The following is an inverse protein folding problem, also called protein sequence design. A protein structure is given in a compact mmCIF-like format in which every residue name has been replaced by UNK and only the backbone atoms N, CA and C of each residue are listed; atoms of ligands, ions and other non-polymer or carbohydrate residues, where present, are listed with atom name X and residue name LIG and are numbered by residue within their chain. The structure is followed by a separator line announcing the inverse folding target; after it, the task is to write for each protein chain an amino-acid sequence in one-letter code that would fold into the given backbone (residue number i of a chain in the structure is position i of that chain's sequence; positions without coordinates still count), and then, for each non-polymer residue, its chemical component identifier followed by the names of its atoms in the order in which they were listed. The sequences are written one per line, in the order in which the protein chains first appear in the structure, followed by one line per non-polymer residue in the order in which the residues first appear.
data_IF_702455305198
#
_entry.id   IF_702455305198
#
_cell.length_a   1.000
_cell.length_b   1.000
_cell.length_c   1.000
_cell.angle_alpha   90.00
_cell.angle_beta   90.00
_cell.angle_gamma   90.00
#
_symmetry.space_group_name_H-M   'P 1'
#
loop_
_entity.id
_entity.type
_entity.pdbx_description
1 polymer ?
#
# COMPACT_ATOMS: atom_id res chain seq x y z
N UNK A 1 -8.56 -4.30 -30.97
CA UNK A 1 -8.06 -2.85 -30.09
C UNK A 1 -9.02 -1.92 -30.41
N UNK A 2 -9.31 -1.49 -28.87
CA UNK A 2 -10.77 -0.54 -28.82
C UNK A 2 -10.18 0.05 -29.06
N UNK A 3 -10.74 1.37 -29.64
CA UNK A 3 -10.13 2.71 -29.52
C UNK A 3 -10.96 3.74 -28.18
N UNK A 4 -10.07 4.93 -27.82
CA UNK A 4 -11.20 5.58 -27.07
C UNK A 4 -9.83 6.95 -26.40
N UNK A 5 -9.75 7.80 -27.29
CA UNK A 5 -9.50 9.23 -27.42
C UNK A 5 -10.30 9.76 -26.69
N UNK A 6 -11.20 9.86 -25.79
CA UNK A 6 -12.44 10.30 -25.09
C UNK A 6 -11.14 11.59 -24.52
N UNK A 7 -11.53 12.78 -24.59
CA UNK A 7 -11.33 13.87 -23.98
C UNK A 7 -12.49 14.23 -22.83
N UNK A 8 -12.27 13.43 -21.85
CA UNK A 8 -12.95 13.48 -20.20
C UNK A 8 -12.63 15.06 -19.74
N UNK A 9 -13.95 15.85 -19.74
CA UNK A 9 -14.21 17.44 -19.67
C UNK A 9 -13.59 17.21 -18.63
N UNK A 10 -12.84 18.68 -18.20
CA UNK A 10 -11.88 19.47 -17.17
C UNK A 10 -12.62 19.19 -15.33
N UNK A 11 -14.09 19.94 -15.77
CA UNK A 11 -15.30 19.56 -14.41
C UNK A 11 -15.18 18.09 -13.92
N UNK A 12 -15.64 17.36 -14.54
CA UNK A 12 -15.89 15.86 -14.46
C UNK A 12 -14.26 15.34 -13.65
N UNK A 13 -13.25 15.96 -14.61
CA UNK A 13 -11.81 15.02 -13.75
C UNK A 13 -11.90 15.83 -12.00
N UNK A 14 -11.89 17.03 -11.91
CA UNK A 14 -12.01 17.33 -10.11
C UNK A 14 -12.59 16.36 -9.40
N UNK A 15 -13.91 16.26 -9.82
CA UNK A 15 -15.19 15.29 -8.98
C UNK A 15 -14.76 13.98 -9.14
N UNK A 16 -13.88 13.23 -10.22
CA UNK A 16 -13.49 12.58 -10.20
C UNK A 16 -12.03 11.89 -8.87
N UNK A 17 -11.45 12.46 -9.11
CA UNK A 17 -10.53 12.76 -8.08
C UNK A 17 -10.93 12.88 -6.84
N UNK A 18 -11.32 13.84 -6.15
CA UNK A 18 -12.55 14.01 -4.92
C UNK A 18 -12.96 12.71 -4.50
N UNK A 19 -13.59 11.93 -5.40
CA UNK A 19 -14.30 10.32 -5.27
C UNK A 19 -13.30 9.26 -4.45
N UNK A 20 -12.41 9.43 -5.48
CA UNK A 20 -10.75 8.62 -5.36
C UNK A 20 -10.49 9.28 -3.79
N UNK A 21 -10.22 10.33 -3.64
CA UNK A 21 -9.75 11.06 -2.27
C UNK A 21 -10.53 10.50 -0.93
N UNK A 22 -11.99 10.25 -1.17
CA UNK A 22 -13.28 10.14 -0.60
C UNK A 22 -12.44 8.86 0.05
N UNK A 23 -12.51 7.49 -0.84
CA UNK A 23 -12.30 6.28 -0.73
C UNK A 23 -10.36 5.84 0.13
N UNK A 24 -9.98 7.16 -0.08
CA UNK A 24 -8.47 6.96 0.64
C UNK A 24 -8.83 7.65 1.71
N UNK A 25 -9.14 8.94 1.97
CA UNK A 25 -9.50 8.99 3.57
C UNK A 25 -10.37 7.97 4.38
N UNK A 26 -11.10 7.04 4.01
CA UNK A 26 -12.09 5.64 4.32
C UNK A 26 -11.11 5.23 4.57
N UNK A 27 -10.22 4.75 4.00
CA UNK A 27 -9.05 3.98 3.88
C UNK A 27 -8.18 4.00 5.12
N UNK A 28 -7.59 5.22 4.87
CA UNK A 28 -6.34 6.10 6.14
C UNK A 28 -7.24 6.04 7.32
N UNK A 29 -8.76 6.04 7.90
CA UNK A 29 -9.39 5.82 9.27
C UNK A 29 -9.39 4.55 9.28
N UNK A 30 -9.32 3.27 8.77
CA UNK A 30 -9.83 2.10 8.75
C UNK A 30 -8.34 1.71 9.65
N UNK A 31 -7.18 1.96 8.77
CA UNK A 31 -5.77 1.33 9.17
C UNK A 31 -5.30 2.54 10.34
N UNK A 32 -5.48 3.27 10.59
CA UNK A 32 -5.42 4.65 11.78
C UNK A 32 -6.11 3.90 13.06
N UNK A 33 -7.48 3.60 13.11
CA UNK A 33 -8.51 2.76 13.96
C UNK A 33 -7.83 1.81 14.64
N UNK A 34 -7.74 0.34 13.53
CA UNK A 34 -6.39 -0.47 13.39
C UNK A 34 -5.69 -0.57 14.54
N UNK A 35 -4.41 0.35 14.11
CA UNK A 35 -3.10 0.82 15.01
C UNK A 35 -3.16 1.72 15.84
N UNK A 36 -4.29 2.58 16.24
CA UNK A 36 -5.00 3.30 17.46
C UNK A 36 -5.32 2.00 18.50
N UNK A 37 -6.18 0.77 18.25
CA UNK A 37 -6.93 0.15 18.71
C UNK A 37 -6.09 -1.18 19.76
N UNK A 38 -4.74 -1.25 18.75
CA UNK A 38 -3.74 -2.28 18.59
C UNK A 38 -2.90 -1.83 20.00
N UNK A 39 -2.57 -0.94 20.00
CA UNK A 39 -1.86 0.28 21.10
C UNK A 39 -2.29 0.27 21.84
N UNK A 40 -3.38 0.50 22.31
CA UNK A 40 -4.56 0.58 23.52
C UNK A 40 -4.47 -1.02 23.81
N UNK A 41 -4.59 -1.61 23.19
CA UNK A 41 -4.63 -3.29 24.04
C UNK A 41 -3.17 -3.18 24.39
N UNK A 42 -1.76 -3.18 24.07
CA UNK A 42 -0.85 -3.29 23.65
C UNK A 42 -0.28 -2.63 25.39
N UNK A 43 -0.96 -1.33 25.38
CA UNK A 43 -0.92 -0.58 26.70
C UNK A 43 -1.60 -0.97 28.05
N UNK A 44 -2.63 -2.05 27.71
CA UNK A 44 -3.44 -2.56 28.98
C UNK A 44 -4.94 -1.81 29.21
N UNK A 45 -5.27 -0.93 27.61
CA UNK A 45 -6.13 -0.16 27.98
C UNK A 45 -7.50 -0.79 27.49
N UNK A 46 -8.78 -0.96 28.48
CA UNK A 46 -9.52 -1.51 27.93
C UNK A 46 -10.41 -1.15 26.66
N UNK A 47 -10.19 -1.46 25.50
CA UNK A 47 -11.38 -0.64 24.62
C UNK A 47 -12.53 -1.92 24.41
N UNK A 48 -13.57 -0.95 23.44
CA UNK A 48 -15.09 -1.27 23.47
C UNK A 48 -14.92 -2.60 22.80
N UNK A 49 -15.47 -3.91 23.25
CA UNK A 49 -15.56 -5.11 23.38
C UNK A 49 -16.12 -5.17 21.11
N UNK A 50 -16.31 -4.35 20.59
CA UNK A 50 -16.89 -4.60 19.06
C UNK A 50 -15.73 -4.16 18.83
N UNK A 51 -14.53 -3.17 18.95
CA UNK A 51 -13.12 -2.74 18.32
C UNK A 51 -12.23 -3.60 18.56
N UNK A 52 -12.62 -4.59 19.97
CA UNK A 52 -11.45 -5.75 19.87
C UNK A 52 -11.64 -6.79 18.70
N UNK A 53 -13.35 -6.96 18.86
CA UNK A 53 -14.19 -7.98 17.47
C UNK A 53 -13.22 -7.80 16.40
N UNK A 54 -13.34 -6.13 15.69
CA UNK A 54 -13.01 -6.05 14.21
C UNK A 54 -11.18 -6.14 14.46
N UNK A 55 -10.26 -6.63 15.33
CA UNK A 55 -8.99 -5.99 15.55
C UNK A 55 -8.71 -7.68 15.30
N UNK A 56 -9.40 -8.78 16.25
CA UNK A 56 -8.83 -9.76 16.33
C UNK A 56 -9.52 -10.84 15.05
N UNK A 57 -9.59 -10.40 13.98
CA UNK A 57 -10.12 -11.68 13.26
C UNK A 57 -8.70 -11.86 11.99
N UNK A 58 -9.23 -12.91 10.89
CA UNK A 58 -8.35 -12.78 10.10
C UNK A 58 -8.76 -11.97 9.10
N UNK A 59 -9.67 -11.36 8.98
CA UNK A 59 -9.91 -9.80 8.26
C UNK A 59 -9.73 -9.09 9.28
N UNK A 60 -9.02 -7.68 9.19
CA UNK A 60 -8.82 -6.60 10.04
C UNK A 60 -9.31 -5.38 9.68
N UNK A 61 -9.64 -4.19 9.89
CA UNK A 61 -9.76 -2.90 9.36
C UNK A 61 -8.30 -2.55 8.27
N UNK A 62 -7.10 -2.54 8.94
CA UNK A 62 -6.06 -2.69 8.51
C UNK A 62 -6.05 -3.32 7.10
N UNK A 63 -6.56 -4.73 7.16
CA UNK A 63 -6.21 -5.27 5.89
C UNK A 63 -7.16 -4.63 4.80
N UNK A 64 -8.22 -4.36 5.16
CA UNK A 64 -9.26 -3.79 4.54
C UNK A 64 -9.03 -2.41 3.96
N UNK A 65 -8.42 -1.47 4.66
CA UNK A 65 -7.49 -0.17 4.18
C UNK A 65 -6.37 -0.08 3.30
N UNK A 66 -5.71 -1.15 3.60
CA UNK A 66 -4.46 -1.36 2.80
C UNK A 66 -5.01 -1.85 1.42
N UNK A 67 -6.03 -2.89 1.00
CA UNK A 67 -6.22 -3.74 0.06
C UNK A 67 -7.32 -2.13 -1.15
N UNK A 68 -8.05 -1.44 0.33
CA UNK A 68 -8.47 -0.38 -1.12
C UNK A 68 -7.25 0.65 -1.35
N UNK A 69 -6.62 1.05 -0.41
CA UNK A 69 -5.29 1.66 -1.06
C UNK A 69 -4.27 1.36 -2.25
N UNK A 70 -4.20 -0.33 -2.06
CA UNK A 70 -3.93 -0.85 -3.42
C UNK A 70 -4.76 -0.96 -4.87
N UNK A 71 -5.71 -1.03 -4.94
CA UNK A 71 -6.83 -1.44 -5.71
C UNK A 71 -7.21 0.61 -6.46
N UNK A 72 -6.92 1.30 -5.65
CA UNK A 72 -7.28 2.83 -5.62
C UNK A 72 -5.83 2.93 -6.53
N UNK A 73 -4.76 2.98 -5.89
CA UNK A 73 -3.12 3.00 -6.97
C UNK A 73 -3.37 2.12 -8.12
N UNK A 74 -3.78 0.91 -8.38
CA UNK A 74 -3.84 0.50 -9.52
C UNK A 74 -4.82 1.53 -10.51
N UNK A 75 -5.59 1.18 -10.30
CA UNK A 75 -6.86 1.80 -10.81
C UNK A 75 -6.55 3.60 -11.68
N UNK A 76 -5.44 4.07 -10.59
CA UNK A 76 -5.01 5.95 -10.84
C UNK A 76 -4.08 5.71 -11.42
N UNK A 77 -3.00 4.72 -11.58
CA UNK A 77 -1.91 4.78 -12.29
C UNK A 77 -2.35 4.26 -13.68
N UNK A 78 -3.34 3.84 -13.56
CA UNK A 78 -3.92 3.20 -14.99
C UNK A 78 -4.41 3.88 -15.82
N UNK A 79 -5.67 5.28 -14.78
CA UNK A 79 -6.35 6.16 -15.69
C UNK A 79 -5.05 6.98 -15.98
N UNK A 80 -4.13 7.76 -14.84
CA UNK A 80 -3.18 8.47 -15.48
C UNK A 80 -2.37 8.72 -16.85
N UNK A 81 -1.90 6.98 -16.67
CA UNK A 81 -1.32 6.52 -17.73
C UNK A 81 -1.40 6.69 -19.18
N UNK A 82 -3.47 6.77 -18.95
CA UNK A 82 -4.19 6.79 -20.40
C UNK A 82 -3.95 8.36 -20.44
N UNK A 83 -3.53 9.24 -19.60
CA UNK A 83 -3.00 10.33 -19.88
C UNK A 83 -1.72 11.05 -20.15
N UNK A 84 -1.17 11.58 -20.98
CA UNK A 84 0.49 11.79 -21.19
C UNK A 84 1.33 11.78 -19.89
N UNK A 85 0.45 12.65 -18.37
CA UNK A 85 1.00 13.04 -17.43
C UNK A 85 1.55 11.89 -16.24
N UNK A 86 1.91 10.64 -16.55
CA UNK A 86 2.18 9.57 -15.81
C UNK A 86 3.42 9.91 -14.99
N UNK A 87 4.19 10.89 -15.09
CA UNK A 87 5.96 10.66 -14.80
C UNK A 87 5.26 11.67 -13.46
N UNK A 88 4.58 12.90 -13.48
CA UNK A 88 4.34 13.56 -12.66
C UNK A 88 3.79 13.10 -11.07
N UNK A 89 2.35 12.21 -12.00
CA UNK A 89 1.48 11.54 -11.37
C UNK A 89 2.40 10.59 -10.42
N UNK A 90 3.15 10.19 -10.88
CA UNK A 90 4.37 9.07 -10.07
C UNK A 90 5.20 9.57 -9.12
N UNK A 91 5.93 10.58 -9.26
CA UNK A 91 6.55 11.59 -8.57
C UNK A 91 6.12 12.39 -7.56
N UNK A 92 4.58 12.77 -7.42
CA UNK A 92 3.49 13.36 -6.59
C UNK A 92 3.35 12.18 -5.80
N UNK A 93 2.99 10.23 -6.07
CA UNK A 93 2.65 9.79 -5.60
C UNK A 93 3.16 9.11 -4.80
N UNK A 94 4.81 8.88 -4.78
CA UNK A 94 5.46 8.55 -3.97
C UNK A 94 6.29 9.69 -2.87
N UNK A 95 6.08 10.96 -3.35
CA UNK A 95 6.02 11.72 -2.51
C UNK A 95 4.91 11.92 -1.40
N UNK A 96 3.88 11.70 -1.71
CA UNK A 96 2.79 11.37 -0.73
C UNK A 96 3.39 10.38 0.42
N UNK A 97 4.06 8.82 -0.36
CA UNK A 97 3.85 8.17 0.56
C UNK A 97 5.26 8.32 1.65
N UNK A 98 6.29 8.82 1.04
CA UNK A 98 7.43 8.89 1.52
C UNK A 98 7.39 10.28 3.44
N UNK A 99 6.00 11.07 2.81
CA UNK A 99 6.34 12.33 3.35
C UNK A 99 5.63 11.66 5.09
N UNK A 100 4.94 11.17 5.13
CA UNK A 100 4.61 10.36 6.53
C UNK A 100 5.42 9.53 6.62
N UNK A 101 5.94 8.94 6.03
CA UNK A 101 7.40 8.31 6.78
C UNK A 101 8.28 9.04 7.49
N UNK A 102 8.73 9.91 6.58
CA UNK A 102 10.25 10.99 7.35
C UNK A 102 9.49 11.61 8.28
N UNK A 103 8.51 12.23 8.11
CA UNK A 103 7.97 13.20 9.57
C UNK A 103 7.47 12.05 10.74
N UNK A 104 7.36 10.85 10.45
CA UNK A 104 7.32 10.17 11.99
C UNK A 104 8.72 9.79 12.37
N UNK A 105 9.51 9.30 11.47
CA UNK A 105 10.48 9.00 12.11
C UNK A 105 11.40 10.84 12.85
N UNK A 106 11.01 11.75 12.32
CA UNK A 106 11.42 12.98 12.75
C UNK A 106 10.65 13.33 14.12
N UNK A 107 9.71 13.21 14.24
CA UNK A 107 8.79 13.27 15.31
C UNK A 107 9.30 12.05 16.75
N UNK A 108 9.11 10.76 16.17
CA UNK A 108 10.13 9.99 17.19
C UNK A 108 11.68 10.28 17.55
N UNK A 109 12.58 10.65 16.79
CA UNK A 109 13.73 11.15 16.61
C UNK A 109 13.94 12.52 17.87
N UNK A 110 12.90 13.59 17.88
CA UNK A 110 12.76 14.88 18.79
C UNK A 110 12.39 13.96 20.74
N UNK A 111 11.45 13.37 19.96
CA UNK A 111 10.82 12.75 21.75
C UNK A 111 11.75 11.92 22.29
N UNK A 112 12.10 11.18 21.39
CA UNK A 112 13.17 10.01 21.80
C UNK A 112 14.24 10.48 22.49
N UNK A 113 15.05 11.64 21.63
CA UNK A 113 15.86 12.70 22.03
C UNK A 113 15.75 13.85 23.54
N UNK A 114 14.50 14.09 23.42
CA UNK A 114 13.88 15.04 24.89
C UNK A 114 13.66 13.64 26.08
N UNK A 115 13.36 12.60 25.92
CA UNK A 115 13.58 11.53 26.88
C UNK A 115 15.11 11.26 27.45
N UNK A 116 15.74 10.75 26.24
CA UNK A 116 17.01 9.89 26.66
C UNK A 116 18.57 10.89 26.63
N UNK A 117 18.51 11.83 25.97
CA UNK A 117 19.23 13.07 26.18
C UNK A 117 20.18 12.61 24.81
N UNK A 118 20.64 11.93 24.62
CA UNK A 118 20.64 11.05 23.17
C UNK A 118 20.48 10.81 21.92
N UNK A 119 20.42 11.28 20.59
CA UNK A 119 20.29 10.17 19.28
C UNK A 119 20.75 9.19 19.10
N UNK A 120 19.89 8.18 19.00
CA UNK A 120 20.20 6.89 18.76
C UNK A 120 21.07 5.99 18.66
N UNK A 121 21.76 4.94 19.26
CA UNK A 121 22.98 4.50 18.43
C UNK A 121 22.68 3.21 17.62
N UNK A 122 22.53 3.89 16.47
CA UNK A 122 21.95 3.19 14.95
C UNK A 122 23.10 3.56 14.10
N UNK A 123 23.43 2.25 13.01
CA UNK A 123 24.33 2.17 11.85
C UNK A 123 23.27 3.25 11.06
N UNK A 124 24.00 4.13 9.78
CA UNK A 124 23.66 5.16 9.57
C UNK A 124 22.36 4.09 8.24
N UNK A 125 22.61 2.70 7.91
CA UNK A 125 21.81 1.93 7.28
C UNK A 125 20.71 1.33 8.02
N UNK A 126 20.70 1.48 9.43
CA UNK A 126 19.70 1.41 10.12
C UNK A 126 18.34 2.69 10.07
N UNK A 127 18.63 3.86 9.39
CA UNK A 127 18.14 4.63 9.20
C UNK A 127 17.25 5.11 7.74
N UNK A 128 18.60 4.66 6.84
CA UNK A 128 18.18 4.87 5.61
C UNK A 128 17.01 3.54 4.81
N UNK A 129 17.50 2.42 5.66
CA UNK A 129 16.22 1.48 4.89
C UNK A 129 14.78 1.60 5.14
N UNK A 130 14.54 1.77 6.72
CA UNK A 130 12.76 2.37 6.58
C UNK A 130 12.63 3.58 6.41
N UNK A 131 13.58 4.81 5.86
CA UNK A 131 12.80 6.12 5.52
C UNK A 131 12.88 5.56 3.55
N UNK A 132 13.21 4.86 3.18
CA UNK A 132 13.07 4.38 1.73
C UNK A 132 11.77 3.05 1.93
N UNK A 133 11.34 2.75 3.38
CA UNK A 133 10.23 2.04 3.47
C UNK A 133 10.42 0.88 2.96
N UNK A 134 12.14 0.23 3.24
CA UNK A 134 12.19 -1.59 2.96
C UNK A 134 12.88 -2.40 4.24
N UNK A 135 12.63 -1.56 5.24
CA UNK A 135 13.07 -1.81 6.23
C UNK A 135 12.80 -3.72 6.95
N UNK A 136 11.36 -4.36 6.58
CA UNK A 136 11.49 -5.74 6.60
C UNK A 136 11.78 -6.40 5.56
N UNK A 137 11.94 -6.09 4.56
CA UNK A 137 12.54 -7.12 3.11
C UNK A 137 14.20 -6.93 3.67
N UNK A 138 14.91 -6.41 4.40
CA UNK A 138 16.46 -6.39 5.01
C UNK A 138 16.09 -7.36 6.14
N UNK A 139 14.30 -7.54 6.94
CA UNK A 139 14.82 -8.68 8.22
C UNK A 139 15.80 -9.70 8.22
N UNK A 140 16.37 -10.34 7.36
CA UNK A 140 16.40 -11.63 7.37
C UNK A 140 18.57 -11.08 7.06
N UNK A 141 18.40 -9.99 6.61
CA UNK A 141 19.43 -9.18 6.19
C UNK A 141 20.02 -8.50 7.35
N UNK A 142 19.22 -7.95 8.26
CA UNK A 142 18.97 -7.19 9.97
C UNK A 142 19.70 -8.18 10.88
N UNK A 143 18.80 -9.35 10.68
CA UNK A 143 18.76 -10.41 11.76
C UNK A 143 20.72 -10.92 11.65
N UNK A 144 20.71 -11.09 10.12
CA UNK A 144 22.40 -11.45 10.11
C UNK A 144 23.50 -10.41 10.68
N UNK A 145 23.17 -8.98 10.52
CA UNK A 145 24.14 -8.24 11.00
C UNK A 145 23.54 -8.02 12.36
N UNK A 146 22.71 -7.89 13.04
CA UNK A 146 22.64 -7.48 14.43
C UNK A 146 21.58 -5.89 14.69
N UNK A 147 21.00 -5.79 13.12
CA UNK A 147 20.13 -4.84 13.42
C UNK A 147 18.81 -5.08 14.14
N UNK A 148 18.30 -3.88 15.03
CA UNK A 148 16.87 -3.97 15.10
C UNK A 148 16.18 -2.46 14.04
N UNK A 149 14.98 -3.82 13.18
CA UNK A 149 14.42 -2.66 12.91
C UNK A 149 13.57 -2.15 13.22
N UNK A 150 13.18 -0.25 13.04
CA UNK A 150 12.67 0.36 13.57
C UNK A 150 10.89 0.94 12.66
N UNK A 151 10.23 -0.07 13.47
CA UNK A 151 8.81 0.22 12.68
C UNK A 151 7.93 0.56 13.05
N UNK A 152 7.82 2.08 12.59
CA UNK A 152 7.29 2.98 13.70
C UNK A 152 5.63 3.12 12.83
N UNK A 153 5.73 3.07 11.76
CA UNK A 153 4.40 3.37 10.72
C UNK A 153 3.24 2.80 10.04
N UNK A 154 3.84 1.27 9.92
CA UNK A 154 3.61 0.50 8.73
C UNK A 154 4.32 1.14 7.69
N UNK A 155 5.88 0.45 7.82
CA UNK A 155 6.75 0.54 6.50
C UNK A 155 6.76 -0.82 5.58
N UNK A 156 5.78 -1.65 5.87
CA UNK A 156 5.22 -2.73 5.13
C UNK A 156 4.19 -2.65 4.00
N UNK A 157 3.40 -1.66 4.39
CA UNK A 157 2.44 -0.87 3.11
C UNK A 157 3.44 -0.38 2.26
N UNK A 158 3.83 0.70 2.80
CA UNK A 158 5.16 1.31 2.07
C UNK A 158 5.70 0.56 1.30
N UNK A 159 6.38 -0.71 1.71
CA UNK A 159 7.64 -1.41 0.86
C UNK A 159 6.40 -2.23 0.04
N UNK A 160 5.57 -2.93 -0.02
CA UNK A 160 4.57 -3.74 -0.67
C UNK A 160 4.32 -2.63 -2.07
N UNK A 161 3.64 -1.23 -1.76
CA UNK A 161 3.28 0.02 -2.78
C UNK A 161 4.30 0.14 -3.49
N UNK A 162 5.68 0.78 -3.19
CA UNK A 162 6.45 1.24 -3.99
C UNK A 162 7.24 0.03 -5.21
N UNK A 163 7.17 -1.46 -4.34
CA UNK A 163 7.49 -2.53 -5.30
C UNK A 163 6.29 -2.66 -6.41
N UNK A 164 5.12 -2.44 -6.13
CA UNK A 164 4.02 -2.28 -7.24
C UNK A 164 4.26 -1.14 -8.00
N UNK A 165 4.85 0.00 -7.49
CA UNK A 165 4.67 1.28 -8.46
C UNK A 165 5.99 1.06 -9.41
N UNK A 166 6.63 0.25 -8.90
CA UNK A 166 8.59 0.08 -9.57
C UNK A 166 7.79 -0.88 -11.03
N UNK A 167 6.84 -1.77 -10.53
CA UNK A 167 6.13 -3.31 -11.38
C UNK A 167 5.36 -2.97 -12.42
N UNK A 168 4.77 -1.82 -11.87
CA UNK A 168 3.85 -1.06 -12.68
C UNK A 168 4.23 -1.07 -14.51
N UNK A 169 5.56 -0.82 -14.99
CA UNK A 169 5.48 -0.62 -16.31
C UNK A 169 5.29 -2.11 -17.16
N UNK A 170 5.81 -3.20 -16.25
CA UNK A 170 5.64 -4.69 -16.74
C UNK A 170 4.06 -5.07 -16.35
N UNK A 171 3.31 -4.41 -15.35
CA UNK A 171 2.25 -5.00 -15.45
C UNK A 171 1.33 -4.30 -16.31
N UNK A 172 1.56 -3.60 -16.76
CA UNK A 172 1.09 -2.63 -17.85
C UNK A 172 1.28 -2.95 -19.38
N UNK A 173 2.05 -3.56 -19.66
CA UNK A 173 2.54 -4.34 -20.60
C UNK A 173 2.14 -5.75 -21.19
N UNK A 174 1.68 -6.07 -19.69
CA UNK A 174 0.82 -7.63 -19.54
C UNK A 174 -0.89 -7.54 -19.75
N UNK A 175 -0.90 -6.13 -19.43
CA UNK A 175 -2.36 -5.62 -19.61
C UNK A 175 -2.91 -5.56 -20.87
N UNK A 176 -1.75 -4.96 -21.49
CA UNK A 176 -2.04 -4.84 -23.02
C UNK A 176 -1.76 -5.40 -23.87
N UNK A 177 -1.34 -6.50 -23.55
CA UNK A 177 -0.59 -7.71 -24.59
C UNK A 177 -2.07 -8.60 -24.48
N UNK A 178 -2.00 -9.16 -25.68
CA UNK A 178 -3.44 -10.44 -26.24
C UNK A 178 -3.52 -11.61 -25.22
N UNK A 179 -1.95 -11.70 -24.11
CA UNK A 179 -2.10 -12.93 -23.06
C UNK A 179 -2.45 -12.37 -21.90
N UNK A 180 -3.48 -10.79 -22.11
CA UNK A 180 -3.50 -10.20 -20.56
C UNK A 180 -4.74 -11.38 -19.70
N UNK A 181 -5.54 -12.09 -20.51
CA UNK A 181 -6.12 -13.09 -19.78
C UNK A 181 -5.53 -14.12 -18.74
N UNK A 182 -4.34 -14.87 -19.35
CA UNK A 182 -3.18 -15.27 -19.15
C UNK A 182 -2.59 -15.43 -17.97
N UNK A 183 -2.39 -13.70 -18.44
CA UNK A 183 -1.34 -13.39 -16.85
C UNK A 183 -2.12 -12.77 -15.55
N UNK A 184 -3.33 -12.77 -16.10
CA UNK A 184 -4.68 -12.82 -15.24
C UNK A 184 -5.22 -13.65 -14.41
N UNK A 185 -4.99 -15.29 -14.72
CA UNK A 185 -5.07 -16.03 -14.35
C UNK A 185 -3.65 -16.47 -13.43
N UNK A 186 -2.69 -15.94 -13.78
CA UNK A 186 -1.45 -16.52 -12.70
C UNK A 186 -1.21 -15.30 -11.85
N UNK A 187 -1.69 -14.20 -11.71
CA UNK A 187 -2.02 -13.18 -10.44
C UNK A 187 -2.85 -13.86 -9.49
N UNK A 188 -4.04 -14.81 -10.14
CA UNK A 188 -4.73 -15.20 -9.17
C UNK A 188 -4.57 -16.46 -8.88
N UNK A 189 -4.08 -17.22 -9.42
CA UNK A 189 -3.50 -18.21 -9.41
C UNK A 189 -2.14 -18.39 -8.27
N UNK A 190 -1.16 -17.40 -8.14
CA UNK A 190 -0.56 -17.15 -7.16
C UNK A 190 -0.73 -15.88 -5.99
N UNK A 191 -2.04 -15.53 -6.31
CA UNK A 191 -2.98 -14.97 -4.99
C UNK A 191 -3.15 -16.54 -4.37
N UNK A 192 -4.21 -17.48 -4.70
CA UNK A 192 -4.55 -18.41 -4.13
C UNK A 192 -3.76 -19.12 -3.72
N UNK A 193 -2.52 -19.28 -4.27
CA UNK A 193 -1.35 -20.10 -3.93
C UNK A 193 -1.28 -19.90 -2.38
N UNK A 194 -0.60 -18.64 -2.30
CA UNK A 194 -0.17 -17.76 -1.18
C UNK A 194 -1.06 -18.20 0.41
N UNK A 195 -2.38 -18.47 0.10
CA UNK A 195 -2.98 -19.12 1.27
C UNK A 195 -2.50 -20.58 1.70
N UNK A 196 -1.29 -20.86 0.48
CA UNK A 196 -1.66 -22.27 1.42
C UNK A 196 0.01 -22.78 0.92
N UNK A 197 0.99 -22.08 0.45
CA UNK A 197 2.27 -21.67 -0.02
C UNK A 197 2.66 -20.47 0.38
N UNK A 198 3.34 -20.31 1.54
CA UNK A 198 3.95 -18.87 2.40
C UNK A 198 4.59 -17.99 0.52
N UNK A 199 4.41 -17.58 0.05
CA UNK A 199 4.95 -17.17 -1.25
C UNK A 199 5.36 -15.78 -0.89
N UNK A 200 6.62 -15.53 -1.13
CA UNK A 200 6.68 -13.99 -0.72
C UNK A 200 6.04 -13.14 0.46
N UNK A 201 5.77 -14.17 1.68
CA UNK A 201 5.60 -13.78 2.92
C UNK A 201 6.15 -12.31 3.26
N UNK A 202 5.33 -11.55 3.88
CA UNK A 202 5.96 -10.31 4.55
C UNK A 202 6.00 -10.62 6.33
N UNK A 203 4.80 -11.10 7.04
CA UNK A 203 4.25 -12.15 8.43
C UNK A 203 2.90 -12.71 7.99
N UNK A 204 2.64 -13.21 8.75
CA UNK A 204 1.39 -14.25 9.28
C UNK A 204 0.62 -14.37 7.98
N UNK A 205 0.80 -14.94 6.82
CA UNK A 205 -0.55 -15.60 5.88
C UNK A 205 -1.18 -14.07 5.41
N UNK A 206 -1.14 -12.82 5.97
CA UNK A 206 -2.23 -12.26 5.47
C UNK A 206 -1.53 -10.66 4.88
N UNK A 207 -0.28 -10.47 4.53
CA UNK A 207 0.09 -9.54 4.26
C UNK A 207 1.54 -10.11 3.66
N UNK A 208 1.32 -10.15 2.22
CA UNK A 208 2.21 -10.39 1.21
C UNK A 208 2.05 -9.50 -0.10
N UNK A 209 3.40 -9.61 -0.87
CA UNK A 209 3.29 -8.14 -2.01
C UNK A 209 2.41 -8.89 -3.10
N UNK A 210 2.08 -10.73 -3.23
CA UNK A 210 1.24 -11.11 -4.06
C UNK A 210 -0.44 -10.51 -4.50
N UNK A 211 -1.14 -10.00 -2.76
CA UNK A 211 -1.58 -9.96 -2.39
C UNK A 211 -2.16 -8.18 -2.96
N UNK A 212 -0.95 -7.80 -2.64
CA UNK A 212 -0.32 -6.22 -3.56
C UNK A 212 -1.25 -6.19 -4.70
N UNK A 213 -0.07 -7.23 -5.69
CA UNK A 213 -0.24 -7.32 -6.62
C UNK A 213 -1.18 -7.67 -7.23
N UNK A 214 -2.43 -8.56 -6.90
CA UNK A 214 -4.00 -9.19 -7.04
C UNK A 214 -5.07 -7.74 -6.47
N UNK A 215 -4.82 -7.17 -5.65
CA UNK A 215 -5.93 -5.74 -5.54
C UNK A 215 -5.25 -4.52 -6.67
N UNK A 216 -3.94 -4.31 -6.83
CA UNK A 216 -3.55 -3.68 -7.74
C UNK A 216 -3.95 -3.99 -9.00
N UNK A 217 -3.91 -5.02 -9.47
CA UNK A 217 -4.05 -5.80 -11.15
C UNK A 217 -6.15 -5.18 -11.27
N UNK A 218 -6.66 -5.97 -9.85
CA UNK A 218 -8.33 -5.59 -9.92
C UNK A 218 -8.33 -4.16 -9.94
N UNK A 219 -7.64 -3.20 -9.55
CA UNK A 219 -7.51 -1.71 -9.57
C UNK A 219 -7.93 -1.11 -11.23
N UNK A 220 -7.09 -1.99 -11.61
CA UNK A 220 -6.44 -1.75 -13.35
C UNK A 220 -8.21 -1.86 -13.95
N UNK A 221 -8.65 -3.26 -13.85
CA UNK A 221 -9.74 -4.03 -14.15
C UNK A 221 -10.51 -3.02 -13.91
N UNK A 222 -11.18 -2.43 -12.52
CA UNK A 222 -12.23 -1.47 -12.35
C UNK A 222 -12.16 -0.15 -13.17
N UNK A 223 -10.93 0.48 -13.33
CA UNK A 223 -10.92 1.95 -14.28
C UNK A 223 -10.72 1.44 -15.67
N UNK A 224 -10.68 0.03 -16.00
CA UNK A 224 -10.76 -0.22 -17.76
C UNK A 224 -11.99 -0.35 -17.99
N UNK A 225 -12.71 -1.14 -16.99
CA UNK A 225 -14.11 -1.08 -17.91
C UNK A 225 -15.05 -0.59 -17.05
N UNK A 226 -14.83 0.49 -16.08
CA UNK A 226 -15.53 1.35 -15.48
C UNK A 226 -17.50 1.78 -16.12
N UNK A 227 -17.21 2.06 -17.45
CA UNK A 227 -18.55 2.53 -18.22
C UNK A 227 -19.07 1.05 -18.32
N UNK A 228 -18.96 0.36 -18.09
CA UNK A 228 -19.32 -1.01 -18.48
C UNK A 228 -20.63 -1.04 -17.11
N UNK A 229 -19.37 -1.24 -15.78
CA UNK A 229 -19.86 -1.22 -14.54
C UNK A 229 -20.93 -0.05 -14.16
N UNK A 230 -20.88 1.04 -14.25
CA UNK A 230 -21.60 2.08 -14.24
C UNK A 230 -22.94 1.95 -14.67
N UNK A 231 -23.23 1.12 -15.97
CA UNK A 231 -24.63 0.33 -16.37
C UNK A 231 -25.65 -0.44 -16.36
N UNK A 232 -24.81 -1.21 -15.42
CA UNK A 232 -25.09 -2.38 -14.43
C UNK A 232 -25.40 -1.52 -13.36
#
# INVERSE_FOLDING_TARGET
MPPYDKKVPCASIKTYYANYDMIRCFAFILVLLQHFFAECLRAGIVIPQYASWLIGRAITMGNVGSALFFLLSGSLLWLNHKRDNWKSFYKSQLFKLYLPIWVSYLFFAIIYFAKEGVLWDISVGQIIFPLLGGNHFVEPINNKFGYIPLNLVGEWFTSIIIILYIAYPILRWMFKSQKRIFFTLIIFIVFFANFYYPILLYQDGHISVTIGFFYFWIGMYCEEYKERLSKI
#
